data_IF_206951882586
#
_entry.id   IF_206951882586
#
_cell.length_a   1.000
_cell.length_b   1.000
_cell.length_c   1.000
_cell.angle_alpha   90.00
_cell.angle_beta   90.00
_cell.angle_gamma   90.00
#
_symmetry.space_group_name_H-M   'P 1'
#
loop_
_entity.id
_entity.type
_entity.pdbx_description
1 polymer ?
#
# COMPACT_ATOMS: atom_id res chain seq x y z
N UNK A 1 4.44 -28.23 3.19
CA UNK A 1 5.07 -27.72 2.24
C UNK A 1 6.75 -26.46 3.19
N UNK A 2 8.07 -26.41 3.11
CA UNK A 2 8.29 -25.95 4.21
C UNK A 2 9.08 -25.19 2.80
N UNK A 3 8.72 -23.96 2.94
CA UNK A 3 9.38 -22.84 2.23
C UNK A 3 10.85 -22.67 2.76
N UNK A 4 11.77 -22.66 1.26
CA UNK A 4 13.61 -22.12 2.16
C UNK A 4 13.12 -21.19 2.33
N UNK A 5 14.03 -20.13 3.06
CA UNK A 5 13.91 -19.06 4.03
C UNK A 5 14.73 -18.33 3.03
N UNK A 6 13.81 -17.30 2.63
CA UNK A 6 14.61 -16.25 1.66
C UNK A 6 14.98 -15.18 2.44
N UNK A 7 16.62 -15.66 2.37
CA UNK A 7 17.64 -14.06 2.64
C UNK A 7 16.99 -12.84 2.36
N UNK A 8 15.95 -12.27 2.43
CA UNK A 8 15.38 -11.03 2.45
C UNK A 8 16.10 -10.47 3.47
N UNK A 9 17.13 -9.84 3.94
CA UNK A 9 17.33 -8.51 4.89
C UNK A 9 15.73 -8.00 5.22
N UNK A 10 15.53 -7.43 6.30
CA UNK A 10 14.19 -6.64 6.21
C UNK A 10 14.20 -5.74 5.66
N UNK A 11 14.11 -5.79 4.22
CA UNK A 11 13.93 -4.41 3.39
C UNK A 11 12.61 -3.85 3.53
N UNK A 12 12.12 -3.22 3.74
CA UNK A 12 10.87 -2.46 3.45
C UNK A 12 10.19 -3.07 2.33
N UNK A 13 8.94 -3.82 3.11
CA UNK A 13 7.57 -4.62 1.62
C UNK A 13 7.13 -3.39 1.14
N UNK A 14 6.52 -4.31 0.28
CA UNK A 14 5.70 -3.17 0.17
C UNK A 14 4.68 -2.99 0.33
N UNK A 15 4.26 -1.45 0.88
CA UNK A 15 2.90 -0.82 1.25
C UNK A 15 1.85 -1.48 0.55
N UNK A 16 1.51 -1.58 -0.20
CA UNK A 16 -0.16 -2.13 -1.20
C UNK A 16 0.65 -2.49 -2.35
N UNK A 17 -0.08 -3.39 -2.97
CA UNK A 17 -0.03 -4.31 -4.63
C UNK A 17 -1.73 -4.52 -4.63
N UNK A 18 -1.45 -3.94 -6.21
CA UNK A 18 -3.16 -4.26 -6.65
C UNK A 18 -2.84 -4.54 -8.14
N UNK A 19 -3.63 -5.95 -8.41
CA UNK A 19 -3.30 -6.32 -9.82
C UNK A 19 -4.60 -6.41 -9.99
N UNK A 20 -4.65 -5.55 -11.59
CA UNK A 20 -5.82 -5.22 -12.40
C UNK A 20 -5.93 -6.16 -13.59
N UNK A 21 -7.19 -6.63 -13.65
CA UNK A 21 -7.50 -7.38 -14.98
C UNK A 21 -8.57 -6.73 -15.83
N UNK A 22 -8.32 -7.13 -17.27
CA UNK A 22 -8.99 -6.90 -17.97
C UNK A 22 -9.54 -8.48 -18.40
N UNK A 23 -10.59 -9.09 -18.37
CA UNK A 23 -10.75 -10.57 -18.24
C UNK A 23 -9.89 -11.41 -17.51
N UNK A 24 -9.18 -12.45 -18.24
CA UNK A 24 -8.31 -12.92 -17.83
C UNK A 24 -6.81 -12.47 -18.17
N UNK A 25 -6.83 -11.39 -19.03
CA UNK A 25 -5.56 -10.90 -19.08
C UNK A 25 -5.29 -9.64 -18.10
N UNK A 26 -3.61 -9.89 -17.85
CA UNK A 26 -3.27 -8.41 -16.62
C UNK A 26 -3.48 -6.99 -17.71
N UNK A 27 -4.39 -6.30 -17.14
CA UNK A 27 -4.28 -4.89 -17.69
C UNK A 27 -2.75 -3.83 -16.90
N UNK A 28 -2.46 -3.96 -15.74
CA UNK A 28 -2.09 -3.52 -15.12
C UNK A 28 -1.62 -4.11 -13.57
N UNK A 29 -0.51 -3.96 -13.21
CA UNK A 29 -0.32 -3.98 -11.76
C UNK A 29 -0.01 -2.44 -10.95
N UNK A 30 -0.44 -2.15 -10.52
CA UNK A 30 -0.60 -1.05 -8.95
C UNK A 30 0.34 -0.79 -8.26
N UNK A 31 1.83 -0.23 -7.85
CA UNK A 31 2.12 -0.43 -7.03
C UNK A 31 2.08 0.89 -6.09
N UNK A 32 1.54 0.55 -4.88
CA UNK A 32 1.15 1.79 -3.74
C UNK A 32 2.25 2.00 -2.70
N UNK A 33 2.09 3.38 -2.48
CA UNK A 33 2.97 3.56 -1.28
C UNK A 33 1.99 4.38 -0.77
N UNK A 34 2.11 4.47 0.93
CA UNK A 34 0.81 4.72 1.72
C UNK A 34 1.71 5.42 2.60
N UNK A 35 1.59 6.60 3.61
CA UNK A 35 2.29 7.48 4.19
C UNK A 35 1.61 7.87 5.14
N UNK A 36 1.31 7.63 7.00
CA UNK A 36 1.20 8.22 7.65
C UNK A 36 2.29 9.04 8.67
N UNK A 37 1.94 10.32 8.16
CA UNK A 37 3.44 11.31 8.37
C UNK A 37 2.63 12.55 8.78
N UNK A 38 3.23 13.74 9.05
CA UNK A 38 3.49 15.00 9.82
C UNK A 38 4.13 16.08 8.81
N UNK A 39 4.94 15.14 7.98
CA UNK A 39 5.79 15.75 7.01
C UNK A 39 5.46 15.49 5.60
N UNK A 40 4.75 15.52 4.95
CA UNK A 40 3.58 15.02 3.90
C UNK A 40 4.33 15.10 2.80
N UNK A 41 4.84 16.20 2.45
CA UNK A 41 6.21 16.79 1.29
C UNK A 41 7.25 16.17 0.95
N UNK A 42 7.85 16.38 2.25
CA UNK A 42 9.04 15.80 2.41
C UNK A 42 9.17 14.21 2.30
N UNK A 43 7.81 13.37 2.97
CA UNK A 43 8.28 12.42 2.55
C UNK A 43 8.10 11.76 1.06
N UNK A 44 6.56 12.33 0.21
CA UNK A 44 6.42 12.34 -1.36
C UNK A 44 8.12 12.45 -1.54
N UNK A 45 8.38 13.67 -1.67
CA UNK A 45 9.86 13.62 -2.41
C UNK A 45 10.43 12.97 -2.33
N UNK A 46 11.42 12.67 -1.09
CA UNK A 46 12.75 12.52 -0.24
C UNK A 46 12.60 10.95 -0.52
N UNK A 47 11.42 10.15 -0.06
CA UNK A 47 11.51 8.94 0.05
C UNK A 47 10.20 7.84 -1.47
N UNK A 48 9.16 8.83 -1.33
CA UNK A 48 8.14 7.97 -2.17
C UNK A 48 8.91 8.07 -3.78
N UNK A 49 9.18 9.28 -4.47
CA UNK A 49 9.57 9.43 -5.63
C UNK A 49 10.89 8.65 -6.10
N UNK A 50 11.85 8.37 -4.97
CA UNK A 50 13.25 7.68 -5.47
C UNK A 50 12.45 6.33 -5.12
N UNK A 51 11.94 5.52 -4.06
CA UNK A 51 11.12 4.16 -3.76
C UNK A 51 10.29 4.11 -5.84
N UNK A 52 9.81 5.10 -6.03
CA UNK A 52 9.19 4.64 -7.51
C UNK A 52 10.07 4.59 -8.78
N UNK A 53 10.78 4.90 -8.54
CA UNK A 53 12.77 4.99 -9.75
C UNK A 53 13.09 4.23 -9.35
N UNK A 54 13.41 3.09 -8.20
CA UNK A 54 14.09 1.58 -8.04
C UNK A 54 12.78 0.63 -8.85
N UNK A 55 11.77 0.89 -8.60
CA UNK A 55 10.75 0.12 -9.62
C UNK A 55 10.94 0.13 -11.09
N UNK A 56 11.15 1.75 -11.57
CA UNK A 56 11.17 2.58 -12.51
C UNK A 56 12.19 1.67 -13.37
N UNK A 57 13.41 1.46 -12.45
CA UNK A 57 14.46 0.92 -13.14
C UNK A 57 14.96 -0.22 -13.08
N UNK A 58 13.99 -1.38 -12.02
CA UNK A 58 13.84 -2.62 -12.31
C UNK A 58 15.00 -3.24 -10.65
N UNK A 59 15.39 -2.22 -9.93
CA UNK A 59 16.37 -2.27 -9.01
C UNK A 59 15.06 -3.46 -7.97
N UNK A 60 13.63 -3.03 -7.59
CA UNK A 60 13.08 -3.81 -6.85
C UNK A 60 12.32 -4.73 -7.76
N UNK A 61 12.82 -5.49 -9.00
CA UNK A 61 12.21 -6.38 -9.53
C UNK A 61 11.58 -7.80 -8.76
N UNK A 62 11.93 -7.97 -8.22
CA UNK A 62 12.78 -9.49 -7.48
C UNK A 62 11.97 -9.18 -6.15
N UNK A 63 11.16 -8.08 -5.95
CA UNK A 63 10.23 -7.98 -4.66
C UNK A 63 9.06 -7.80 -5.45
N UNK A 64 8.68 -7.29 -6.63
CA UNK A 64 7.49 -6.69 -7.43
C UNK A 64 7.06 -8.34 -7.81
N UNK A 65 7.90 -8.67 -8.39
CA UNK A 65 7.48 -10.65 -9.10
C UNK A 65 7.18 -11.62 -7.67
N UNK A 66 7.96 -11.17 -6.45
CA UNK A 66 7.71 -12.17 -5.51
C UNK A 66 6.10 -11.62 -4.65
N UNK A 67 5.77 -10.71 -4.50
CA UNK A 67 4.82 -10.03 -4.58
C UNK A 67 3.28 -10.29 -5.19
N UNK A 68 3.52 -10.08 -6.72
CA UNK A 68 2.45 -10.79 -7.55
C UNK A 68 2.00 -11.81 -7.29
N UNK A 69 3.45 -12.80 -7.25
CA UNK A 69 3.50 -14.45 -7.01
C UNK A 69 2.56 -14.43 -5.70
N UNK A 70 2.96 -14.37 -5.01
CA UNK A 70 2.16 -14.08 -3.76
C UNK A 70 0.79 -14.46 -3.78
N UNK A 71 0.25 -12.99 -4.26
CA UNK A 71 -1.19 -12.85 -4.83
C UNK A 71 -2.13 -13.64 -5.48
N UNK A 72 -1.59 -14.15 -6.86
CA UNK A 72 -1.87 -14.63 -7.58
C UNK A 72 -2.21 -16.10 -7.20
N UNK A 73 -1.61 -16.51 -6.42
CA UNK A 73 -1.71 -18.00 -5.76
C UNK A 73 -2.41 -17.77 -4.69
N UNK A 74 -2.15 -17.03 -4.08
CA UNK A 74 -3.29 -16.80 -2.92
C UNK A 74 -4.65 -16.61 -3.34
N UNK A 75 -4.82 -16.56 -4.96
CA UNK A 75 -6.41 -16.44 -5.51
C UNK A 75 -6.78 -17.29 -6.38
N UNK A 76 -5.79 -18.18 -6.53
CA UNK A 76 -5.69 -19.74 -7.70
C UNK A 76 -5.87 -19.35 -8.80
N UNK A 77 -5.12 -17.89 -9.70
CA UNK A 77 -5.50 -18.01 -10.93
C UNK A 77 -4.82 -18.69 -11.71
N UNK A 78 -5.24 -19.13 -12.36
CA UNK A 78 -5.09 -20.06 -13.80
C UNK A 78 -3.45 -20.21 -14.50
N UNK A 79 -2.94 -18.52 -14.74
CA UNK A 79 -1.49 -18.92 -15.22
C UNK A 79 -0.47 -17.33 -14.81
N UNK A 80 -0.52 -17.81 -13.02
CA UNK A 80 0.44 -16.94 -12.50
C UNK A 80 1.79 -16.21 -13.40
N UNK A 81 2.38 -17.46 -14.59
CA UNK A 81 3.66 -17.23 -14.72
C UNK A 81 3.53 -16.06 -15.89
N UNK A 82 2.38 -16.21 -16.58
CA UNK A 82 2.25 -14.94 -17.66
C UNK A 82 1.89 -13.61 -17.07
N UNK A 83 1.18 -13.06 -16.13
CA UNK A 83 1.06 -12.18 -15.43
C UNK A 83 2.26 -11.49 -15.08
N UNK A 84 2.97 -12.45 -14.48
CA UNK A 84 4.34 -12.27 -13.90
C UNK A 84 5.54 -11.78 -14.71
N UNK A 85 5.22 -12.49 -15.89
CA UNK A 85 6.36 -11.95 -17.08
C UNK A 85 5.77 -10.95 -17.52
N UNK A 86 4.20 -9.91 -17.57
CA UNK A 86 3.84 -9.39 -17.72
C UNK A 86 4.57 -8.63 -17.48
N UNK A 87 4.61 -8.26 -15.38
CA UNK A 87 4.52 -6.78 -14.97
C UNK A 87 6.01 -6.45 -15.04
N UNK A 88 6.96 -7.32 -15.76
CA UNK A 88 8.40 -6.62 -16.01
C UNK A 88 8.48 -5.31 -16.95
N UNK A 89 7.49 -5.47 -17.76
CA UNK A 89 7.36 -4.27 -18.86
C UNK A 89 6.82 -2.77 -18.16
N UNK A 90 7.43 -2.23 -17.86
CA UNK A 90 6.80 -1.15 -17.73
C UNK A 90 5.72 -0.31 -17.67
N UNK A 91 5.14 -0.47 -18.95
CA UNK A 91 3.96 -0.54 -19.02
C UNK A 91 2.67 -0.92 -18.57
N UNK A 92 3.05 -1.80 -18.18
CA UNK A 92 2.30 -3.32 -17.25
C UNK A 92 2.15 -1.93 -15.72
N UNK A 93 3.23 -1.46 -15.69
CA UNK A 93 3.13 -0.72 -14.15
C UNK A 93 2.48 0.72 -13.71
N UNK A 94 1.07 0.71 -12.89
CA UNK A 94 0.97 2.09 -12.56
C UNK A 94 1.52 2.18 -11.27
N UNK A 95 1.66 3.51 -10.79
CA UNK A 95 1.75 4.00 -9.06
C UNK A 95 0.70 4.62 -8.51
N UNK A 96 0.41 4.11 -7.18
CA UNK A 96 -0.15 5.24 -6.57
C UNK A 96 0.95 5.57 -5.56
N UNK A 97 0.09 6.72 -4.85
CA UNK A 97 0.71 7.55 -3.67
C UNK A 97 -0.36 8.00 -2.79
N UNK A 98 -0.89 7.37 -1.62
CA UNK A 98 -1.73 7.72 -0.24
C UNK A 98 -1.00 8.50 0.74
N UNK A 99 -0.87 9.52 1.05
CA UNK A 99 -0.41 10.59 2.22
C UNK A 99 -1.54 10.86 2.81
N UNK A 100 -1.07 11.28 4.04
CA UNK A 100 -1.89 11.90 5.55
C UNK A 100 -1.62 13.57 5.12
N UNK A 101 -2.39 14.16 5.31
CA UNK A 101 -2.03 15.79 4.85
C UNK A 101 -3.13 16.43 6.21
N UNK A 102 -2.22 17.68 6.58
CA UNK A 102 -2.90 19.20 7.26
C UNK A 102 -3.71 19.75 6.41
N UNK A 103 -4.25 20.88 7.07
CA UNK A 103 -4.82 22.05 5.91
C UNK A 103 -3.81 22.45 5.31
N UNK A 104 -2.28 22.41 5.40
CA UNK A 104 -1.20 23.13 4.51
C UNK A 104 -1.40 22.52 3.29
N UNK A 105 -2.05 21.52 3.07
CA UNK A 105 -2.29 20.83 1.42
C UNK A 105 -3.44 20.66 1.42
N UNK A 106 -4.39 20.75 1.89
CA UNK A 106 -6.16 20.73 1.87
C UNK A 106 -6.58 21.41 0.61
N UNK A 107 -5.71 22.30 0.16
CA UNK A 107 -6.23 23.26 -1.51
C UNK A 107 -5.72 22.45 -2.35
N UNK A 108 -6.41 22.89 -3.73
CA UNK A 108 -5.82 21.95 -5.06
C UNK A 108 -4.38 22.66 -5.16
N UNK A 109 -4.27 24.10 -4.88
CA UNK A 109 -2.82 24.59 -5.26
C UNK A 109 -2.01 23.57 -3.71
N UNK A 110 -2.65 23.39 -2.89
CA UNK A 110 -1.88 22.93 -2.15
C UNK A 110 -1.18 21.07 -1.97
N UNK A 111 -2.19 20.89 -3.03
CA UNK A 111 -2.23 18.99 -3.28
C UNK A 111 -1.10 19.11 -4.90
N UNK A 112 -1.15 19.99 -5.66
CA UNK A 112 -0.41 20.32 -6.78
C UNK A 112 1.61 20.56 -6.13
N UNK A 113 1.05 21.55 -5.25
CA UNK A 113 3.09 21.49 -4.54
C UNK A 113 3.25 19.91 -4.03
N UNK A 114 2.41 19.21 -3.07
CA UNK A 114 2.49 18.37 -2.35
C UNK A 114 3.04 17.02 -3.41
N UNK A 115 2.65 16.68 -4.82
CA UNK A 115 3.02 15.98 -5.46
C UNK A 115 3.52 16.34 -7.07
N UNK A 116 4.26 17.68 -6.80
CA UNK A 116 5.62 18.39 -7.56
C UNK A 116 6.52 16.79 -7.57
N UNK A 117 6.79 16.96 -9.39
CA UNK A 117 7.62 16.31 -9.81
C UNK A 117 7.12 14.71 -9.70
N UNK A 118 6.10 13.91 -10.11
CA UNK A 118 5.72 13.11 -9.63
C UNK A 118 6.04 12.32 -10.98
N UNK A 119 5.69 13.35 -12.33
CA UNK A 119 5.97 12.95 -13.87
C UNK A 119 7.36 12.55 -14.10
N UNK A 120 8.05 13.11 -13.61
CA UNK A 120 9.25 12.82 -13.45
C UNK A 120 10.36 11.88 -12.75
N UNK A 121 9.48 11.15 -11.44
CA UNK A 121 9.43 10.01 -10.92
C UNK A 121 9.19 8.91 -11.30
N UNK A 122 7.93 9.14 -12.27
CA UNK A 122 7.21 7.90 -13.26
C UNK A 122 7.34 8.73 -14.17
N UNK A 123 7.32 8.37 -15.57
CA UNK A 123 7.19 8.94 -16.39
C UNK A 123 5.87 8.28 -17.60
N UNK A 124 5.61 8.93 -18.75
CA UNK A 124 4.77 8.42 -19.85
C UNK A 124 3.32 8.86 -19.44
N UNK A 125 2.21 7.96 -19.36
CA UNK A 125 0.66 8.47 -19.51
C UNK A 125 0.56 8.97 -18.06
N UNK A 126 -0.30 9.59 -18.13
CA UNK A 126 -1.24 10.35 -16.45
C UNK A 126 -1.50 8.80 -15.76
N UNK A 127 -2.23 8.41 -16.46
CA UNK A 127 -3.42 6.92 -16.03
C UNK A 127 -2.56 6.10 -14.99
N UNK A 128 -0.78 6.45 -15.16
CA UNK A 128 -0.15 5.63 -15.10
C UNK A 128 0.06 5.81 -13.20
N UNK A 129 0.29 7.46 -13.18
CA UNK A 129 0.23 8.04 -11.85
C UNK A 129 -0.96 8.65 -11.01
N UNK A 130 -1.24 7.55 -9.54
CA UNK A 130 -2.35 8.10 -8.89
C UNK A 130 -1.59 8.98 -7.78
N UNK A 131 -2.27 10.03 -7.51
CA UNK A 131 -2.23 10.75 -6.26
C UNK A 131 -3.19 10.90 -5.12
N UNK A 132 -3.43 10.71 -3.99
CA UNK A 132 -4.48 10.59 -3.29
C UNK A 132 -3.85 11.36 -1.57
N UNK A 133 -4.78 11.69 -0.96
CA UNK A 133 -4.60 12.46 0.05
C UNK A 133 -6.00 12.26 0.68
N UNK A 134 -5.24 12.03 2.34
CA UNK A 134 -6.53 11.51 3.57
C UNK A 134 -6.17 12.91 4.61
N UNK A 135 -6.96 14.17 4.69
CA UNK A 135 -6.93 15.12 5.33
C UNK A 135 -7.32 14.84 6.88
N UNK A 136 -6.64 14.93 7.56
CA UNK A 136 -6.51 14.71 9.00
C UNK A 136 -5.94 15.71 10.02
N UNK A 137 -6.15 16.35 11.00
CA UNK A 137 -5.90 16.98 12.31
C UNK A 137 -5.17 16.73 13.10
N UNK A 138 -3.93 16.70 13.68
CA UNK A 138 -3.28 15.98 14.75
C UNK A 138 -2.99 14.52 14.72
N UNK A 139 -2.53 13.98 13.28
CA UNK A 139 -2.68 12.19 13.07
C UNK A 139 -2.18 11.34 14.50
N UNK A 140 -1.03 11.69 15.53
CA UNK A 140 -1.26 10.60 16.42
C UNK A 140 -2.56 10.90 17.39
N UNK A 141 -2.69 11.75 17.85
CA UNK A 141 -4.07 11.83 18.40
C UNK A 141 -5.70 11.14 18.01
N UNK A 142 -5.45 11.57 16.87
CA UNK A 142 -6.23 10.71 16.28
C UNK A 142 -6.50 9.25 15.93
N UNK A 143 -5.25 8.35 15.37
CA UNK A 143 -5.19 7.18 15.84
C UNK A 143 -5.36 6.54 17.17
N UNK A 144 -4.65 7.36 18.13
CA UNK A 144 -4.87 7.17 19.35
C UNK A 144 -6.36 7.13 19.70
N UNK A 145 -7.26 7.61 19.47
CA UNK A 145 -8.76 7.76 19.72
C UNK A 145 -8.93 6.56 19.22
N UNK A 146 -8.83 6.11 18.01
CA UNK A 146 -9.22 4.91 17.25
C UNK A 146 -9.00 3.74 18.18
N UNK A 147 -7.81 3.90 18.42
CA UNK A 147 -7.28 2.46 19.49
C UNK A 147 -7.72 2.55 20.64
N UNK A 148 -8.04 3.31 21.23
CA UNK A 148 -9.15 3.59 22.71
C UNK A 148 -10.36 3.04 22.14
N UNK A 149 -10.97 3.39 20.89
CA UNK A 149 -12.21 2.74 21.18
C UNK A 149 -12.37 1.37 20.87
N UNK A 150 -11.48 1.22 19.88
CA UNK A 150 -11.63 -0.61 19.70
C UNK A 150 -10.73 -1.46 20.51
N UNK A 151 -10.27 -0.83 21.96
CA UNK A 151 -9.64 -1.50 22.92
C UNK A 151 -11.07 -1.64 23.65
N UNK A 152 -11.61 -0.47 23.65
CA UNK A 152 -12.50 -0.85 24.69
C UNK A 152 -14.23 -1.71 24.55
N UNK A 153 -13.95 -2.18 22.95
CA UNK A 153 -15.05 -2.72 22.31
C UNK A 153 -14.95 -4.50 22.48
N UNK A 154 -13.51 -4.66 22.18
CA UNK A 154 -12.59 -5.89 22.18
C UNK A 154 -12.59 -6.40 23.98
N UNK A 155 -12.39 -5.67 25.17
CA UNK A 155 -12.79 -5.51 25.91
C UNK A 155 -14.30 -6.04 26.44
N UNK A 156 -15.31 -5.33 26.28
CA UNK A 156 -16.32 -5.90 26.14
C UNK A 156 -16.79 -7.00 25.57
N UNK A 157 -16.43 -7.51 24.91
CA UNK A 157 -16.71 -8.47 24.32
C UNK A 157 -16.16 -9.94 24.80
N UNK A 158 -15.16 -9.67 25.43
CA UNK A 158 -14.19 -10.73 26.40
C UNK A 158 -15.22 -10.96 27.32
N UNK A 159 -15.55 -9.90 28.09
CA UNK A 159 -16.18 -10.01 28.87
C UNK A 159 -17.15 -10.23 29.33
N UNK A 160 -18.03 -9.92 27.86
CA UNK A 160 -19.43 -10.64 28.12
C UNK A 160 -19.32 -12.05 27.77
N UNK A 161 -18.52 -12.42 26.65
CA UNK A 161 -17.84 -14.10 26.56
C UNK A 161 -17.73 -14.95 27.70
N UNK A 162 -16.62 -14.48 28.37
CA UNK A 162 -16.52 -14.70 30.07
C UNK A 162 -17.70 -14.80 30.94
N UNK A 163 -18.54 -13.78 31.13
CA UNK A 163 -19.81 -14.37 31.99
C UNK A 163 -20.29 -15.27 31.43
N UNK A 164 -20.64 -15.40 30.24
CA UNK A 164 -21.73 -16.04 29.68
C UNK A 164 -20.80 -17.55 29.55
N UNK A 165 -19.57 -17.83 29.71
CA UNK A 165 -18.65 -19.08 30.25
C UNK A 165 -19.08 -19.98 31.43
N UNK A 166 -18.81 -18.59 32.57
CA UNK A 166 -19.27 -19.14 33.84
C UNK A 166 -20.70 -19.58 34.09
N UNK A 167 -21.64 -19.03 33.67
CA UNK A 167 -23.29 -19.27 33.96
C UNK A 167 -24.11 -20.42 33.67
N UNK A 168 -22.96 -21.65 32.81
CA UNK A 168 -23.23 -22.91 32.26
C UNK A 168 -23.45 -23.50 33.23
N UNK A 169 -24.52 -24.01 34.11
CA UNK A 169 -24.40 -25.40 35.12
C UNK A 169 -23.61 -26.75 34.01
N UNK A 170 -23.00 -27.41 35.04
CA UNK A 170 -22.66 -28.67 35.07
C UNK A 170 -24.12 -29.35 34.62
#
# INVERSE_FOLDING_TARGET
MIRSPHMRHADKGLDGLLVEFEDTEIARVVISEEKATGNARTMVRDRVWPEFQDFETGRRDAELVDGVSTLLAGAGHPNPDAVVAAILWTEKRAYRVAVTIDDTHASEKGLKALYKGYEAAVSGAIDRRRAEAFQVQNLRPWFENIAVRATAIIDAEEAAIQCMTRERPI
#
